data_IF_496994254743
#
_entry.id   IF_496994254743
#
_cell.length_a   1.000
_cell.length_b   1.000
_cell.length_c   1.000
_cell.angle_alpha   90.00
_cell.angle_beta   90.00
_cell.angle_gamma   90.00
#
_symmetry.space_group_name_H-M   'P 1'
#
loop_
_entity.id
_entity.type
_entity.pdbx_description
1 polymer ?
#
# COMPACT_ATOMS: atom_id res chain seq x y z
N UNK A 1 21.25 -13.32 8.90
CA UNK A 1 20.69 -11.70 9.00
C UNK A 1 21.28 -10.29 9.29
N UNK A 2 21.95 -9.70 9.23
CA UNK A 2 22.95 -8.80 8.88
C UNK A 2 22.91 -7.83 9.58
N UNK A 3 23.42 -7.98 10.88
CA UNK A 3 23.45 -6.80 12.17
C UNK A 3 24.11 -5.41 11.61
N UNK A 4 23.81 -4.52 10.92
CA UNK A 4 24.48 -3.23 10.10
C UNK A 4 24.55 -2.70 11.46
N UNK A 5 25.44 -2.26 12.19
CA UNK A 5 26.11 -1.71 13.12
C UNK A 5 25.44 -0.12 13.00
N UNK A 6 24.37 0.58 13.67
CA UNK A 6 23.81 1.68 13.72
C UNK A 6 24.66 3.02 13.95
N UNK A 7 25.64 2.87 14.80
CA UNK A 7 26.73 3.49 15.62
C UNK A 7 27.83 4.42 14.96
N UNK A 8 28.51 3.77 13.87
CA UNK A 8 29.55 4.20 12.76
C UNK A 8 29.62 5.55 12.23
N UNK A 9 28.53 5.85 11.99
CA UNK A 9 28.52 7.04 11.51
C UNK A 9 27.47 8.22 12.48
N UNK A 10 27.20 7.36 13.29
CA UNK A 10 26.84 9.18 14.46
C UNK A 10 28.24 9.42 14.94
N UNK A 11 29.02 8.16 15.62
CA UNK A 11 30.27 8.37 16.14
C UNK A 11 31.27 9.08 15.35
N UNK A 12 30.97 9.22 13.77
CA UNK A 12 32.13 9.63 12.76
C UNK A 12 31.85 11.20 12.89
N UNK A 13 30.81 11.61 12.64
CA UNK A 13 30.07 12.82 12.68
C UNK A 13 30.14 13.60 14.12
N UNK A 14 29.99 13.13 15.15
CA UNK A 14 30.41 13.80 16.20
C UNK A 14 31.60 13.64 16.46
N UNK A 15 32.75 12.75 15.78
CA UNK A 15 34.24 13.09 16.27
C UNK A 15 34.39 14.10 15.05
N UNK A 16 34.00 14.41 14.18
CA UNK A 16 34.21 15.37 13.45
C UNK A 16 33.53 17.01 14.22
N UNK A 17 32.93 16.93 14.13
CA UNK A 17 31.99 18.11 15.31
C UNK A 17 32.94 18.48 16.08
N UNK A 18 33.60 17.22 17.06
CA UNK A 18 34.36 17.62 18.01
C UNK A 18 36.10 18.33 17.39
N UNK A 19 36.35 17.63 16.81
CA UNK A 19 37.73 17.75 15.98
C UNK A 19 37.62 19.38 15.48
N UNK A 20 36.27 19.90 14.83
CA UNK A 20 36.18 21.11 14.56
C UNK A 20 35.97 22.39 15.65
N UNK A 21 35.58 21.93 16.43
CA UNK A 21 35.48 22.91 17.79
C UNK A 21 36.76 23.01 18.23
N UNK A 22 37.54 21.84 18.23
CA UNK A 22 39.09 21.83 18.86
C UNK A 22 40.14 22.81 18.13
N UNK A 23 39.77 22.80 16.45
CA UNK A 23 40.75 23.45 15.61
C UNK A 23 40.28 24.69 15.75
N UNK A 24 39.35 24.87 15.64
CA UNK A 24 38.69 26.71 15.70
C UNK A 24 38.99 27.13 17.15
N UNK A 25 39.08 26.31 18.11
CA UNK A 25 39.57 26.93 19.38
C UNK A 25 41.04 26.88 19.85
N UNK A 26 42.12 26.12 18.76
CA UNK A 26 42.90 26.51 18.21
C UNK A 26 43.92 27.57 17.79
N UNK A 27 43.29 27.32 16.53
CA UNK A 27 43.18 28.71 15.44
C UNK A 27 42.41 30.19 15.91
N UNK A 28 41.91 29.95 16.78
CA UNK A 28 41.37 31.69 17.37
C UNK A 28 41.96 32.06 17.93
N UNK A 29 42.03 33.44 17.10
CA UNK A 29 42.79 34.57 17.55
C UNK A 29 44.45 34.55 16.78
N UNK A 30 44.93 33.78 16.20
CA UNK A 30 46.12 33.60 14.99
C UNK A 30 45.88 33.79 13.40
N UNK A 31 44.78 33.37 13.35
CA UNK A 31 44.08 33.61 11.89
C UNK A 31 43.20 34.52 11.77
N UNK A 32 42.80 35.11 10.84
CA UNK A 32 41.83 36.05 10.31
C UNK A 32 40.35 35.18 9.83
N UNK A 33 40.98 34.11 9.51
CA UNK A 33 39.68 33.08 9.31
C UNK A 33 38.88 32.69 10.32
N UNK A 34 39.79 32.54 11.68
CA UNK A 34 39.10 32.43 13.31
C UNK A 34 38.28 33.42 13.45
N UNK A 35 38.09 34.47 13.12
CA UNK A 35 38.02 36.08 14.25
C UNK A 35 36.88 36.58 13.68
N UNK A 36 36.49 35.77 12.32
CA UNK A 36 35.19 37.04 11.91
C UNK A 36 34.56 35.60 10.53
N UNK A 37 33.32 34.92 11.27
CA UNK A 37 32.86 33.95 10.74
C UNK A 37 31.67 34.00 9.75
N UNK A 38 31.61 35.34 9.52
CA UNK A 38 30.99 35.63 8.10
C UNK A 38 31.49 37.37 7.46
N UNK A 39 32.64 37.50 7.20
CA UNK A 39 33.26 38.46 6.37
C UNK A 39 33.19 38.12 4.73
N UNK A 40 32.24 38.94 4.48
CA UNK A 40 31.80 38.55 3.14
C UNK A 40 32.99 38.64 1.91
N UNK A 41 33.97 39.38 1.99
CA UNK A 41 35.32 39.62 1.18
C UNK A 41 35.95 38.32 1.55
N UNK A 42 36.19 37.05 2.25
CA UNK A 42 36.56 36.15 2.19
C UNK A 42 35.92 34.86 1.76
N UNK A 43 35.80 34.00 0.75
CA UNK A 43 35.44 33.18 0.25
C UNK A 43 36.07 31.73 0.66
N UNK A 44 35.70 30.93 1.50
CA UNK A 44 36.17 29.55 1.94
C UNK A 44 36.56 30.04 3.54
N UNK A 45 36.04 30.39 4.12
CA UNK A 45 35.63 30.39 6.03
C UNK A 45 35.35 29.40 6.33
N UNK A 46 36.33 28.62 7.30
CA UNK A 46 35.93 27.84 8.11
C UNK A 46 34.52 27.45 8.80
N UNK A 47 33.71 28.56 8.98
CA UNK A 47 32.38 28.82 9.16
C UNK A 47 31.35 28.20 7.86
N UNK A 48 31.89 28.85 6.59
CA UNK A 48 30.96 28.39 5.46
C UNK A 48 31.20 27.16 4.77
N UNK A 49 32.18 26.50 5.27
CA UNK A 49 32.85 24.79 4.94
C UNK A 49 31.77 23.95 6.28
N UNK A 50 31.94 24.76 7.44
CA UNK A 50 30.83 24.09 8.25
C UNK A 50 29.27 24.16 7.72
N UNK A 51 28.68 25.73 7.13
CA UNK A 51 27.87 25.41 6.78
C UNK A 51 27.47 24.58 5.61
N UNK A 52 28.52 24.17 4.52
CA UNK A 52 28.15 23.81 3.82
C UNK A 52 27.71 22.20 3.86
N UNK A 53 28.66 21.37 4.53
CA UNK A 53 28.48 20.17 5.22
C UNK A 53 27.65 19.71 5.78
N UNK A 54 27.00 20.69 6.63
CA UNK A 54 25.58 20.48 7.31
C UNK A 54 24.56 20.41 6.51
N UNK A 55 24.36 21.50 5.94
CA UNK A 55 22.78 21.57 4.68
C UNK A 55 23.66 19.98 3.77
N UNK A 56 24.78 19.66 3.11
CA UNK A 56 24.98 18.41 2.99
C UNK A 56 24.22 17.19 2.95
N UNK A 57 24.74 17.02 4.45
CA UNK A 57 23.86 16.17 4.83
C UNK A 57 22.97 16.43 5.27
N UNK A 58 21.79 17.50 5.81
CA UNK A 58 20.58 17.81 5.88
C UNK A 58 19.77 17.11 4.87
N UNK A 59 20.29 17.89 3.52
CA UNK A 59 20.07 17.17 2.15
C UNK A 59 19.77 15.80 1.78
N UNK A 60 20.63 14.89 2.40
CA UNK A 60 20.85 13.56 2.15
C UNK A 60 19.64 12.33 3.52
N UNK A 61 19.74 13.46 4.44
CA UNK A 61 18.60 13.11 5.29
C UNK A 61 17.06 13.33 5.22
N UNK A 62 17.05 14.17 4.34
CA UNK A 62 15.55 14.72 3.67
C UNK A 62 15.57 13.63 2.82
N UNK A 63 16.06 13.61 1.68
CA UNK A 63 15.75 12.87 0.57
C UNK A 63 15.28 11.25 1.11
N UNK A 64 15.95 10.79 1.82
CA UNK A 64 16.09 9.48 2.52
C UNK A 64 14.58 9.51 3.79
N UNK A 65 14.14 10.51 4.37
CA UNK A 65 12.81 10.09 4.76
C UNK A 65 11.91 10.55 4.03
N UNK A 66 11.86 11.48 2.64
CA UNK A 66 10.68 11.55 2.24
C UNK A 66 10.50 10.01 1.12
N UNK A 67 11.85 9.69 1.26
CA UNK A 67 11.85 7.94 0.40
C UNK A 67 10.72 6.94 1.67
N UNK A 68 11.08 7.20 2.68
CA UNK A 68 10.48 6.57 3.69
C UNK A 68 8.97 6.93 3.76
N UNK A 69 8.83 7.93 3.81
CA UNK A 69 7.22 8.48 4.03
C UNK A 69 6.64 8.22 2.65
N UNK A 70 7.56 8.17 1.31
CA UNK A 70 6.55 7.75 0.17
C UNK A 70 6.34 6.24 0.22
N UNK A 71 6.90 5.38 0.58
CA UNK A 71 6.93 3.75 0.91
C UNK A 71 5.76 3.69 1.87
N UNK A 72 5.43 4.74 2.63
CA UNK A 72 4.38 4.47 3.85
C UNK A 72 3.33 5.12 3.40
N UNK A 73 3.27 6.13 2.56
CA UNK A 73 1.92 6.39 2.15
C UNK A 73 1.75 5.66 0.82
N UNK A 74 2.29 4.83 0.23
CA UNK A 74 1.46 3.58 -0.66
C UNK A 74 1.08 2.50 0.02
N UNK A 75 1.82 2.10 1.20
CA UNK A 75 1.24 1.39 1.55
C UNK A 75 -0.03 1.57 2.23
N UNK A 76 -0.57 2.46 2.72
CA UNK A 76 -1.72 3.38 3.57
C UNK A 76 -2.65 3.17 2.23
N UNK A 77 -2.53 4.16 1.34
CA UNK A 77 -3.29 3.91 -0.20
C UNK A 77 -3.69 2.79 -0.41
N UNK A 78 -2.78 1.76 -0.06
CA UNK A 78 -3.42 0.17 -0.45
C UNK A 78 -3.90 -0.46 0.12
N UNK A 79 -4.07 -0.29 1.24
CA UNK A 79 -4.42 -0.86 2.57
C UNK A 79 -6.33 -0.07 2.59
N UNK A 80 -5.99 1.42 2.35
CA UNK A 80 -7.01 1.63 2.34
C UNK A 80 -8.09 1.41 1.32
N UNK A 81 -7.68 1.08 0.26
CA UNK A 81 -8.42 0.84 -0.83
C UNK A 81 -8.91 -0.97 -1.13
N UNK A 82 -7.88 -1.39 0.32
CA UNK A 82 -8.20 -2.89 0.11
C UNK A 82 -9.37 -3.01 1.24
N UNK A 83 -9.34 -1.66 1.77
CA UNK A 83 -10.81 -1.69 3.47
C UNK A 83 -11.95 -1.02 2.67
N UNK A 84 -11.71 -0.52 1.64
CA UNK A 84 -12.71 -0.48 0.54
C UNK A 84 -13.16 -1.35 -0.20
N UNK A 85 -12.77 -2.47 -0.24
CA UNK A 85 -12.76 -3.90 -0.83
C UNK A 85 -14.19 -4.34 -0.23
N UNK A 86 -15.37 -4.61 -1.19
CA UNK A 86 -16.81 -6.08 -0.95
C UNK A 86 -15.76 -6.73 -0.52
N UNK A 87 -16.24 -7.27 0.43
CA UNK A 87 -15.90 -8.45 1.38
C UNK A 87 -17.44 -9.51 1.32
N UNK A 88 -17.19 -10.41 0.68
CA UNK A 88 -18.44 -12.07 0.28
C UNK A 88 -17.84 -12.41 1.20
N UNK A 89 -19.52 -12.74 1.95
CA UNK A 89 -19.73 -13.85 3.11
C UNK A 89 -20.65 -14.72 2.56
N UNK A 90 -20.54 -15.96 2.25
CA UNK A 90 -21.34 -16.78 2.15
C UNK A 90 -22.03 -17.36 3.50
N UNK A 91 -23.14 -17.22 3.40
CA UNK A 91 -23.77 -18.11 4.71
C UNK A 91 -24.60 -19.52 4.52
N UNK A 92 -24.94 -20.57 5.44
CA UNK A 92 -26.04 -21.27 4.25
C UNK A 92 -26.85 -21.40 5.50
N UNK A 93 -28.40 -21.01 5.15
CA UNK A 93 -29.40 -20.87 6.12
C UNK A 93 -30.66 -21.88 5.30
N UNK A 94 -30.93 -22.65 6.05
CA UNK A 94 -32.52 -23.25 5.81
C UNK A 94 -31.99 -24.15 4.64
N UNK A 95 -30.61 -24.87 4.29
CA UNK A 95 -30.41 -25.41 2.82
C UNK A 95 -30.63 -24.77 2.31
N UNK A 96 -30.67 -23.08 2.27
CA UNK A 96 -30.47 -22.35 0.95
C UNK A 96 -28.99 -21.39 1.13
N UNK A 97 -28.12 -21.01 0.53
CA UNK A 97 -26.68 -20.76 0.12
C UNK A 97 -27.00 -18.82 -0.18
N UNK A 98 -26.58 -18.39 0.81
CA UNK A 98 -26.84 -16.52 0.88
C UNK A 98 -25.53 -16.36 0.48
N UNK A 99 -25.05 -15.20 -1.10
CA UNK A 99 -24.31 -14.78 -0.63
C UNK A 99 -24.21 -13.21 -0.36
N UNK A 100 -23.97 -12.98 0.68
CA UNK A 100 -24.20 -11.27 1.16
C UNK A 100 -22.42 -10.59 0.68
N UNK A 101 -22.69 -9.17 0.29
CA UNK A 101 -22.05 -8.42 0.01
C UNK A 101 -21.88 -7.89 1.76
N UNK A 102 -20.68 -7.67 2.33
CA UNK A 102 -20.20 -6.36 3.58
C UNK A 102 -19.07 -5.41 3.18
N UNK A 103 -19.10 -4.76 3.84
CA UNK A 103 -17.97 -3.98 4.14
C UNK A 103 -17.83 -2.70 3.32
N UNK A 104 -18.52 -2.44 2.11
CA UNK A 104 -18.13 -1.35 0.93
C UNK A 104 -19.33 -1.37 -0.11
N UNK A 105 -19.03 -0.04 -0.74
CA UNK A 105 -20.14 0.21 -1.86
C UNK A 105 -19.31 -0.22 -2.90
N UNK A 106 -19.78 -1.43 -3.69
CA UNK A 106 -19.43 -2.20 -4.78
C UNK A 106 -20.57 -1.57 -5.74
N UNK A 107 -19.56 -0.87 -6.72
CA UNK A 107 -20.53 -0.61 -8.08
C UNK A 107 -21.05 -1.81 -9.28
N UNK A 108 -21.89 -1.31 -10.22
CA UNK A 108 -22.31 -2.42 -11.34
C UNK A 108 -21.40 -3.93 -10.74
N UNK A 109 -22.28 -4.52 -9.52
CA UNK A 109 -21.99 -6.08 -9.40
C UNK A 109 -22.14 -7.31 -10.53
N UNK A 110 -21.79 -7.62 -11.28
CA UNK A 110 -22.16 -8.59 -12.57
C UNK A 110 -21.81 -9.83 -11.72
N UNK A 111 -22.60 -11.27 -11.63
CA UNK A 111 -22.73 -12.31 -11.63
C UNK A 111 -22.67 -12.97 -12.40
N UNK A 112 -22.03 -13.83 -12.91
CA UNK A 112 -21.65 -14.84 -13.62
C UNK A 112 -21.84 -16.40 -13.54
N UNK A 113 -22.57 -17.21 -13.88
CA UNK A 113 -22.49 -18.41 -12.96
C UNK A 113 -22.15 -19.45 -14.01
N UNK A 114 -20.82 -20.04 -14.00
CA UNK A 114 -20.21 -21.17 -15.11
C UNK A 114 -20.02 -22.25 -14.78
N UNK A 115 -20.61 -23.24 -15.72
CA UNK A 115 -20.56 -24.64 -15.44
C UNK A 115 -19.57 -25.33 -16.46
N UNK A 116 -18.99 -26.73 -16.48
CA UNK A 116 -17.82 -27.20 -17.28
C UNK A 116 -19.01 -27.82 -18.39
N UNK A 117 -20.12 -27.74 -18.39
CA UNK A 117 -20.83 -28.69 -19.18
C UNK A 117 -21.45 -28.38 -20.17
N UNK A 118 -21.55 -26.54 -20.07
CA UNK A 118 -22.63 -26.03 -21.10
C UNK A 118 -22.29 -24.70 -21.12
N UNK A 119 -22.00 -24.29 -22.26
CA UNK A 119 -21.99 -22.84 -23.10
C UNK A 119 -22.80 -21.93 -22.49
N UNK A 120 -24.25 -22.16 -22.01
CA UNK A 120 -24.88 -21.28 -21.88
C UNK A 120 -24.51 -20.65 -20.02
N UNK A 121 -23.83 -19.50 -20.46
CA UNK A 121 -23.37 -18.20 -19.40
C UNK A 121 -24.87 -17.65 -18.85
N UNK A 122 -25.28 -17.87 -17.39
CA UNK A 122 -25.99 -17.17 -17.09
C UNK A 122 -25.43 -16.41 -16.22
N UNK A 123 -26.20 -15.08 -16.99
CA UNK A 123 -25.60 -14.06 -16.26
C UNK A 123 -26.47 -12.64 -15.53
N UNK A 124 -26.25 -12.57 -14.58
CA UNK A 124 -27.49 -11.55 -13.54
C UNK A 124 -26.55 -10.32 -13.15
N UNK A 125 -27.05 -9.13 -14.09
CA UNK A 125 -26.35 -7.73 -13.53
C UNK A 125 -27.08 -7.52 -12.51
N UNK A 126 -26.32 -6.78 -11.29
CA UNK A 126 -26.92 -5.72 -10.40
C UNK A 126 -26.35 -4.94 -10.37
N UNK A 127 -27.63 -3.75 -10.74
CA UNK A 127 -26.84 -2.21 -9.99
C UNK A 127 -27.19 -1.91 -8.88
N UNK A 128 -26.55 -2.29 -7.84
CA UNK A 128 -27.01 -1.90 -6.67
C UNK A 128 -25.68 -1.09 -6.04
N UNK A 129 -26.42 0.06 -5.11
CA UNK A 129 -25.78 0.87 -4.37
C UNK A 129 -25.33 0.42 -3.02
N UNK A 130 -26.03 -0.45 -2.37
CA UNK A 130 -25.66 -0.75 -0.70
C UNK A 130 -25.70 -1.77 -0.19
N UNK A 131 -25.27 -2.21 0.83
CA UNK A 131 -25.01 -2.89 1.92
C UNK A 131 -26.42 -3.61 2.52
N UNK A 132 -26.56 -5.27 2.90
CA UNK A 132 -25.85 -6.47 1.95
C UNK A 132 -26.84 -6.41 0.90
N UNK A 133 -26.14 -6.83 -0.29
CA UNK A 133 -27.15 -7.84 -1.09
C UNK A 133 -26.89 -8.86 -0.83
N UNK A 134 -28.12 -9.56 -0.93
CA UNK A 134 -28.58 -11.04 -0.66
C UNK A 134 -28.64 -12.15 -1.72
N UNK A 135 -27.44 -12.33 -2.53
CA UNK A 135 -28.02 -13.44 -4.09
C UNK A 135 -28.62 -14.56 -3.12
N UNK A 136 -30.03 -14.52 -3.55
CA UNK A 136 -30.46 -15.97 -3.45
C UNK A 136 -29.86 -17.44 -3.97
N UNK A 137 -28.79 -17.82 -3.63
CA UNK A 137 -27.81 -18.98 -4.70
C UNK A 137 -28.98 -20.44 -4.59
N UNK A 138 -29.38 -20.78 -6.09
CA UNK A 138 -29.96 -21.96 -5.67
C UNK A 138 -29.79 -22.85 -5.30
N UNK A 139 -29.92 -24.10 -4.50
CA UNK A 139 -29.26 -24.82 -3.61
C UNK A 139 -29.24 -25.95 -4.63
N UNK A 140 -27.90 -26.49 -5.24
CA UNK A 140 -27.73 -27.57 -5.63
C UNK A 140 -28.46 -27.68 -6.83
N UNK A 141 -27.87 -27.76 -8.22
CA UNK A 141 -28.22 -28.33 -9.48
C UNK A 141 -29.28 -27.75 -9.86
N UNK A 142 -28.95 -26.90 -11.05
CA UNK A 142 -29.74 -26.49 -12.07
C UNK A 142 -29.76 -27.68 -13.21
N UNK A 143 -30.81 -28.90 -12.53
CA UNK A 143 -30.43 -30.44 -12.94
C UNK A 143 -29.20 -31.37 -12.35
N UNK A 144 -29.34 -32.22 -13.39
CA UNK A 144 -28.06 -32.62 -13.13
C UNK A 144 -26.55 -32.12 -13.16
N UNK A 145 -26.35 -30.54 -13.54
CA UNK A 145 -25.16 -30.12 -13.72
C UNK A 145 -24.57 -29.47 -12.32
N UNK A 146 -22.95 -30.28 -12.23
CA UNK A 146 -22.48 -29.87 -11.00
C UNK A 146 -21.64 -28.15 -11.74
N UNK A 147 -22.11 -26.85 -10.47
CA UNK A 147 -21.49 -25.55 -10.80
C UNK A 147 -20.46 -25.68 -9.83
N UNK A 148 -19.36 -25.47 -10.80
CA UNK A 148 -17.75 -25.03 -10.43
C UNK A 148 -17.36 -23.65 -9.64
N UNK A 149 -17.52 -23.06 -10.39
CA UNK A 149 -17.45 -21.39 -9.73
C UNK A 149 -18.64 -20.16 -10.40
N UNK A 150 -18.45 -19.47 -9.32
CA UNK A 150 -19.19 -18.25 -9.41
C UNK A 150 -18.12 -17.06 -9.29
N UNK A 151 -18.27 -16.19 -11.17
CA UNK A 151 -17.76 -15.23 -11.24
C UNK A 151 -17.86 -13.89 -10.84
N UNK A 152 -17.62 -12.94 -9.92
CA UNK A 152 -18.44 -11.39 -9.75
C UNK A 152 -17.29 -10.94 -10.59
N UNK A 153 -17.67 -9.67 -11.30
CA UNK A 153 -17.09 -8.29 -11.58
C UNK A 153 -17.78 -7.53 -10.79
N UNK A 154 -16.96 -6.94 -10.16
CA UNK A 154 -17.38 -5.65 -9.50
C UNK A 154 -16.33 -3.99 -9.96
N UNK A 155 -17.22 -2.78 -9.58
CA UNK A 155 -16.25 -1.86 -9.83
C UNK A 155 -16.12 -1.25 -8.49
N UNK A 156 -14.61 -0.72 -8.10
CA UNK A 156 -14.87 -0.62 -6.72
C UNK A 156 -14.90 1.42 -6.69
N UNK A 157 -14.90 2.30 -5.77
CA UNK A 157 -15.43 3.20 -5.62
C UNK A 157 -14.47 4.47 -6.38
N UNK A 158 -12.98 4.30 -7.01
CA UNK A 158 -12.09 4.65 -8.04
C UNK A 158 -12.80 4.32 -9.30
N UNK A 159 -13.92 3.52 -9.70
CA UNK A 159 -14.48 3.03 -11.15
C UNK A 159 -13.36 2.17 -11.89
N UNK A 160 -12.34 1.56 -10.75
CA UNK A 160 -11.71 -0.04 -11.53
C UNK A 160 -12.21 -0.85 -11.66
N UNK A 161 -12.69 -1.76 -12.27
CA UNK A 161 -12.65 -3.60 -12.82
C UNK A 161 -12.30 -4.50 -11.69
N UNK A 162 -12.86 -5.15 -11.65
CA UNK A 162 -11.75 -6.32 -10.09
C UNK A 162 -13.07 -7.51 -10.84
N UNK A 163 -12.46 -8.93 -10.97
CA UNK A 163 -12.96 -9.83 -10.66
C UNK A 163 -12.74 -10.77 -10.04
N UNK A 164 -13.84 -11.28 -9.89
CA UNK A 164 -13.26 -12.38 -7.98
C UNK A 164 -14.11 -13.76 -8.25
N UNK A 165 -13.41 -14.56 -8.41
CA UNK A 165 -13.87 -15.82 -8.40
C UNK A 165 -14.27 -16.95 -7.15
N UNK A 166 -15.47 -17.32 -6.85
CA UNK A 166 -15.66 -18.03 -6.04
C UNK A 166 -16.01 -19.61 -6.39
N UNK A 167 -15.11 -20.48 -5.89
CA UNK A 167 -15.15 -21.85 -6.10
C UNK A 167 -16.16 -22.33 -5.09
N UNK A 168 -16.96 -23.61 -5.79
CA UNK A 168 -17.56 -24.09 -4.75
C UNK A 168 -17.27 -26.12 -4.76
N UNK A 169 -16.88 -26.19 -3.83
CA UNK A 169 -16.51 -27.26 -3.59
C UNK A 169 -17.90 -28.43 -2.51
N UNK A 170 -17.67 -29.48 -2.85
CA UNK A 170 -18.93 -30.81 -1.67
C UNK A 170 -18.97 -29.59 -0.30
N UNK A 171 -18.07 -29.23 0.10
CA UNK A 171 -18.30 -29.26 1.55
C UNK A 171 -17.71 -27.71 2.34
N UNK A 172 -17.51 -27.18 1.69
CA UNK A 172 -17.01 -25.63 1.65
C UNK A 172 -17.07 -24.68 0.23
N UNK A 173 -16.52 -23.36 0.51
CA UNK A 173 -16.65 -22.54 -0.88
C UNK A 173 -14.89 -21.94 -0.33
N UNK A 174 -14.33 -21.87 -1.61
CA UNK A 174 -13.26 -20.88 -1.86
C UNK A 174 -13.44 -19.53 -2.26
N UNK A 175 -13.22 -18.62 -1.53
CA UNK A 175 -13.26 -17.47 -2.40
C UNK A 175 -11.79 -16.79 -2.97
N UNK A 176 -11.81 -16.61 -3.97
CA UNK A 176 -10.37 -16.33 -4.55
C UNK A 176 -10.15 -14.96 -3.63
N UNK A 177 -8.96 -14.44 -4.32
CA UNK A 177 -9.01 -13.01 -4.06
C UNK A 177 -9.74 -12.49 -5.42
N UNK A 178 -9.81 -10.96 -5.40
CA UNK A 178 -10.31 -9.99 -6.14
C UNK A 178 -9.06 -9.63 -7.04
N UNK A 179 -9.36 -9.98 -8.61
CA UNK A 179 -8.01 -9.64 -9.20
C UNK A 179 -8.26 -8.31 -9.98
N UNK A 180 -7.25 -7.32 -10.26
CA UNK A 180 -8.07 -6.24 -11.28
C UNK A 180 -7.87 -6.26 -12.84
N UNK A 181 -8.71 -5.71 -13.35
CA UNK A 181 -8.61 -6.26 -14.76
C UNK A 181 -8.60 -4.78 -15.52
N UNK A 182 -7.18 -5.16 -16.29
CA UNK A 182 -6.63 -4.13 -16.93
C UNK A 182 -7.07 -4.31 -18.01
N UNK A 183 -7.62 -3.15 -18.63
CA UNK A 183 -8.64 -2.99 -19.79
C UNK A 183 -7.27 -2.77 -21.35
#
# INVERSE_FOLDING_TARGET
MNKKKPYTFEIFFGATIVLFLVLNAHLYGESDLAKRPYDSGSWGNVADWLTFIVTAFTAIFLVKTFREQQKLTEIEQSRHEFSLMPNFILKSEYGKFKLSLTNATAYDVKVKYLTEISQDDYIEVWHTYHNPIILNYPPGSIGNRKMEYIQIEFKNVSNQLYKQVVFQTESFFIIGSPEKLTN
#
